data_IF_831683422013
#
_entry.id   IF_831683422013
#
_cell.length_a   1.000
_cell.length_b   1.000
_cell.length_c   1.000
_cell.angle_alpha   90.00
_cell.angle_beta   90.00
_cell.angle_gamma   90.00
#
_symmetry.space_group_name_H-M   'P 1'
#
loop_
_entity.id
_entity.type
_entity.pdbx_description
1 polymer ?
#
# COMPACT_ATOMS: atom_id res chain seq x y z
N UNK A 1 -45.51 -16.74 9.09
CA UNK A 1 -45.22 -15.74 8.74
C UNK A 1 -44.06 -15.05 8.78
N UNK A 2 -44.30 -14.81 10.43
CA UNK A 2 -42.79 -14.29 11.33
C UNK A 2 -41.52 -14.94 11.22
N UNK A 3 -41.29 -16.34 11.37
CA UNK A 3 -39.87 -16.83 10.54
C UNK A 3 -39.50 -16.31 9.86
N UNK A 4 -40.29 -16.23 8.59
CA UNK A 4 -39.37 -15.49 7.15
C UNK A 4 -38.93 -14.19 7.81
N UNK A 5 -39.85 -13.62 8.23
CA UNK A 5 -39.31 -12.07 8.37
C UNK A 5 -38.09 -12.16 9.22
N UNK A 6 -37.99 -12.98 10.36
CA UNK A 6 -36.65 -12.82 11.05
C UNK A 6 -35.22 -12.95 10.63
N UNK A 7 -35.63 -14.33 9.59
CA UNK A 7 -34.57 -14.82 8.97
C UNK A 7 -34.04 -13.99 7.53
N UNK A 8 -35.11 -12.90 6.79
CA UNK A 8 -35.33 -12.18 6.10
C UNK A 8 -34.38 -10.94 7.12
N UNK A 9 -34.56 -10.12 8.10
CA UNK A 9 -33.98 -9.07 9.08
C UNK A 9 -32.59 -9.58 9.28
N UNK A 10 -32.25 -11.37 9.75
CA UNK A 10 -31.12 -11.04 10.12
C UNK A 10 -30.19 -11.41 8.66
N UNK A 11 -30.68 -11.76 7.66
CA UNK A 11 -30.24 -11.86 6.28
C UNK A 11 -29.35 -10.46 6.06
N UNK A 12 -30.62 -9.32 5.88
CA UNK A 12 -30.57 -7.70 5.35
C UNK A 12 -29.61 -7.37 6.57
N UNK A 13 -29.39 -7.68 7.84
CA UNK A 13 -28.45 -7.12 8.96
C UNK A 13 -27.15 -7.51 8.75
N UNK A 14 -26.76 -9.35 8.44
CA UNK A 14 -25.74 -9.76 8.29
C UNK A 14 -25.26 -9.27 6.67
N UNK A 15 -25.63 -8.98 5.69
CA UNK A 15 -25.35 -8.71 4.47
C UNK A 15 -24.81 -6.91 4.56
N UNK A 16 -25.67 -6.19 5.70
CA UNK A 16 -25.43 -5.26 6.09
C UNK A 16 -23.72 -4.87 6.45
N UNK A 17 -23.62 -5.54 7.72
CA UNK A 17 -22.29 -5.96 8.58
C UNK A 17 -20.84 -6.12 7.53
N UNK A 18 -21.75 -7.32 6.58
CA UNK A 18 -20.43 -7.48 5.81
C UNK A 18 -19.97 -6.13 4.34
N UNK A 19 -20.90 -5.72 4.20
CA UNK A 19 -20.72 -4.37 3.20
C UNK A 19 -19.85 -3.03 3.82
N UNK A 20 -20.28 -3.17 5.57
CA UNK A 20 -19.83 -1.92 6.11
C UNK A 20 -18.23 -2.11 6.24
N UNK A 21 -17.62 -3.31 6.11
CA UNK A 21 -16.27 -3.70 6.28
C UNK A 21 -15.39 -3.21 5.14
N UNK A 22 -15.88 -2.79 3.77
CA UNK A 22 -15.40 -2.96 2.58
C UNK A 22 -15.06 -1.82 2.15
N UNK A 23 -15.02 -0.18 2.33
CA UNK A 23 -15.59 0.78 1.68
C UNK A 23 -14.15 1.49 2.33
N UNK A 24 -13.08 0.87 2.83
CA UNK A 24 -11.40 1.95 2.80
C UNK A 24 -10.26 0.28 2.21
N UNK A 25 -10.57 -0.39 1.53
CA UNK A 25 -9.63 -1.85 2.05
C UNK A 25 -8.19 -1.96 1.23
N UNK A 26 -7.42 -0.98 0.37
CA UNK A 26 -6.29 -0.74 -0.41
C UNK A 26 -5.70 0.16 0.17
N UNK A 27 -4.35 0.25 1.03
CA UNK A 27 -3.68 1.35 1.42
C UNK A 27 -2.83 1.82 -0.19
N UNK A 28 -2.94 3.06 -0.26
CA UNK A 28 -2.28 4.06 -1.63
C UNK A 28 -1.40 3.67 -1.18
N UNK A 29 -0.83 3.86 0.40
CA UNK A 29 0.99 3.95 0.23
C UNK A 29 1.05 3.59 1.68
N UNK A 30 2.07 3.39 2.21
CA UNK A 30 2.62 3.10 3.29
C UNK A 30 1.68 4.09 4.89
N UNK A 31 1.84 5.10 4.54
CA UNK A 31 1.53 6.04 5.71
C UNK A 31 0.04 5.47 6.03
N UNK A 32 -0.83 5.07 4.95
CA UNK A 32 -2.16 4.20 5.03
C UNK A 32 -2.16 2.90 6.16
N UNK A 33 -1.06 2.29 5.72
CA UNK A 33 -0.74 1.03 6.57
C UNK A 33 -0.61 1.42 7.75
N UNK A 34 0.64 2.50 7.75
CA UNK A 34 0.66 3.22 9.16
C UNK A 34 -0.50 3.46 10.44
N UNK A 35 -1.12 4.37 9.72
CA UNK A 35 -2.74 4.80 10.60
C UNK A 35 -3.28 3.55 10.39
N UNK A 36 -3.55 2.70 9.71
CA UNK A 36 -4.48 1.40 10.52
C UNK A 36 -3.53 0.33 11.50
N UNK A 37 -2.54 1.37 12.27
CA UNK A 37 -2.16 0.55 13.85
C UNK A 37 -0.92 -0.15 13.24
N UNK A 38 -0.45 -0.57 11.74
CA UNK A 38 0.49 -1.23 11.57
C UNK A 38 1.82 -0.51 12.13
N UNK A 39 2.87 -0.55 12.81
CA UNK A 39 4.17 0.07 13.29
C UNK A 39 5.04 -0.40 13.22
N UNK A 40 5.38 -2.02 12.52
CA UNK A 40 6.81 -2.67 12.58
C UNK A 40 7.13 -2.43 11.14
N UNK A 41 8.43 -1.99 10.56
CA UNK A 41 8.75 -2.08 9.46
C UNK A 41 8.89 -3.12 8.53
N UNK A 42 9.06 -3.18 7.59
CA UNK A 42 8.75 -4.64 6.53
C UNK A 42 8.42 -4.00 5.44
N UNK A 43 8.17 -5.78 4.07
CA UNK A 43 7.56 -5.15 3.23
C UNK A 43 6.11 -5.37 3.39
N UNK A 44 5.10 -4.25 2.20
CA UNK A 44 4.11 -4.38 2.54
C UNK A 44 3.35 -4.03 0.83
N UNK A 45 1.95 -4.75 0.85
CA UNK A 45 1.05 -4.18 -0.57
C UNK A 45 0.41 -3.26 -0.51
N UNK A 46 0.53 -2.04 -1.49
CA UNK A 46 -0.11 -0.67 -1.38
C UNK A 46 -0.51 -0.47 -2.38
N UNK A 47 -1.56 -0.10 -2.96
CA UNK A 47 -1.96 0.10 -4.21
C UNK A 47 -2.52 1.23 -4.83
N UNK A 48 -1.37 1.98 -5.67
CA UNK A 48 -1.40 3.68 -5.88
C UNK A 48 -2.44 3.52 -7.10
N UNK A 49 -2.93 2.41 -7.70
CA UNK A 49 -3.27 2.20 -8.91
C UNK A 49 -4.86 2.03 -8.47
N UNK A 50 -5.33 1.22 -7.31
CA UNK A 50 -6.63 0.90 -6.98
C UNK A 50 -6.22 -0.25 -6.93
N UNK A 51 -6.21 -1.37 -7.76
CA UNK A 51 -6.64 -2.39 -8.41
C UNK A 51 -5.30 -3.50 -8.02
N UNK A 52 -4.08 -3.23 -8.62
CA UNK A 52 -3.20 -3.76 -9.06
C UNK A 52 -2.04 -3.34 -7.77
N UNK A 53 -1.75 -4.75 -6.69
CA UNK A 53 -0.68 -4.40 -5.86
C UNK A 53 0.53 -3.96 -6.02
N UNK A 54 1.25 -3.11 -5.21
CA UNK A 54 2.95 -3.00 -5.68
C UNK A 54 3.41 -3.16 -4.67
N UNK A 55 4.45 -4.11 -3.99
CA UNK A 55 5.26 -4.58 -3.28
C UNK A 55 6.20 -3.52 -2.44
N UNK A 56 6.59 -2.80 -1.84
CA UNK A 56 7.44 -2.05 -1.17
C UNK A 56 7.63 -1.89 0.48
N UNK A 57 9.18 -1.81 0.50
CA UNK A 57 9.42 -1.64 1.92
C UNK A 57 8.90 -0.65 2.58
N UNK A 58 7.83 -0.72 3.67
CA UNK A 58 7.44 0.72 4.45
C UNK A 58 8.52 0.71 5.79
N UNK A 59 8.44 1.91 5.90
CA UNK A 59 9.49 2.65 7.27
C UNK A 59 8.84 2.77 7.85
N UNK A 60 8.36 2.40 9.22
CA UNK A 60 7.41 2.75 10.34
C UNK A 60 7.88 2.58 11.64
N UNK A 61 9.13 3.22 11.57
CA UNK A 61 10.12 3.95 12.44
C UNK A 61 9.22 4.98 13.33
N UNK A 62 8.52 4.36 15.06
CA UNK A 62 8.62 5.22 15.75
C UNK A 62 9.07 5.16 17.04
N UNK A 63 10.77 5.05 17.23
CA UNK A 63 10.96 4.95 18.63
C UNK A 63 11.62 6.64 18.85
N UNK A 64 11.08 7.45 20.00
CA UNK A 64 11.94 8.02 20.62
C UNK A 64 10.87 9.44 20.27
N UNK A 65 11.18 10.53 21.17
CA UNK A 65 10.01 11.90 21.01
C UNK A 65 11.03 12.89 19.60
N UNK A 66 10.68 11.87 18.40
CA UNK A 66 11.38 12.21 17.07
C UNK A 66 10.25 12.83 16.37
N UNK A 67 10.64 14.32 15.33
CA UNK A 67 9.60 14.87 14.75
C UNK A 67 9.24 13.94 13.56
N UNK A 68 9.89 12.78 13.55
CA UNK A 68 9.92 11.79 12.15
C UNK A 68 8.52 11.12 12.73
N UNK A 69 7.24 11.21 11.73
CA UNK A 69 5.98 10.52 11.50
C UNK A 69 6.45 9.20 11.06
N UNK A 70 6.10 7.88 10.86
CA UNK A 70 6.71 6.96 10.35
C UNK A 70 5.45 6.78 9.07
N UNK A 71 5.60 5.42 8.22
CA UNK A 71 4.71 5.34 7.36
C UNK A 71 5.67 5.64 6.42
N UNK A 72 6.87 5.46 6.47
CA UNK A 72 7.18 5.87 5.07
C UNK A 72 7.19 5.03 3.50
N UNK A 73 6.87 5.24 2.84
CA UNK A 73 7.32 4.16 1.42
C UNK A 73 8.78 4.56 0.71
N UNK A 74 9.39 3.62 0.56
CA UNK A 74 10.45 3.51 0.57
C UNK A 74 11.00 3.47 -1.07
N UNK A 75 11.35 4.84 -2.19
CA UNK A 75 11.54 4.40 -2.69
C UNK A 75 12.58 3.79 -3.47
N UNK A 76 14.09 4.01 -2.51
CA UNK A 76 15.48 3.36 -3.00
C UNK A 76 15.94 3.01 -1.31
N UNK A 77 16.58 1.26 -1.55
CA UNK A 77 17.08 0.82 -0.30
C UNK A 77 18.56 0.33 -1.12
N UNK A 78 19.24 1.10 -0.14
CA UNK A 78 20.66 0.19 -0.33
C UNK A 78 21.40 -0.54 1.11
N UNK A 79 21.82 -1.73 1.14
CA UNK A 79 22.71 -2.33 2.22
C UNK A 79 23.65 -3.16 1.94
N UNK A 80 23.73 -3.50 1.14
CA UNK A 80 25.15 -4.46 0.98
C UNK A 80 26.05 -4.43 -0.39
N UNK A 81 25.29 -3.69 -1.01
CA UNK A 81 25.74 -3.03 -2.28
C UNK A 81 25.75 -4.46 -3.55
N UNK A 82 24.91 -5.49 -3.53
CA UNK A 82 24.63 -6.85 -3.92
C UNK A 82 23.34 -6.48 -5.53
N UNK A 83 23.33 -5.19 -5.24
CA UNK A 83 22.43 -4.71 -6.65
C UNK A 83 23.34 -3.66 -7.34
N UNK A 84 23.50 -3.68 -8.75
CA UNK A 84 24.24 -3.09 -9.37
C UNK A 84 23.25 -1.25 -9.75
N UNK A 85 23.19 -0.73 -9.11
CA UNK A 85 22.85 0.23 -9.44
C UNK A 85 22.73 1.28 -10.47
N UNK A 86 23.92 1.31 -11.09
CA UNK A 86 24.87 1.60 -12.23
C UNK A 86 24.40 1.23 -13.36
N UNK A 87 23.05 1.70 -13.88
CA UNK A 87 21.69 1.01 -14.95
C UNK A 87 21.86 1.93 -16.38
N UNK A 88 21.85 2.16 -17.65
CA UNK A 88 21.43 2.66 -18.15
C UNK A 88 19.70 3.32 -18.46
N UNK A 89 19.58 4.48 -18.33
CA UNK A 89 18.16 5.34 -18.10
C UNK A 89 17.33 4.28 -18.58
N UNK A 90 17.03 3.44 -19.44
CA UNK A 90 16.09 2.81 -20.21
C UNK A 90 15.53 1.72 -19.05
N UNK A 91 16.53 1.43 -18.24
CA UNK A 91 16.35 0.48 -17.20
C UNK A 91 16.07 0.61 -15.97
N UNK A 92 16.40 1.77 -15.87
CA UNK A 92 15.95 2.34 -14.35
C UNK A 92 14.62 2.80 -14.56
N UNK A 93 13.87 3.00 -15.54
CA UNK A 93 12.74 3.60 -15.75
C UNK A 93 11.76 2.40 -15.35
N UNK A 94 11.82 1.01 -14.73
CA UNK A 94 10.53 -0.13 -14.70
C UNK A 94 10.91 -0.32 -13.03
N UNK A 95 11.92 0.19 -12.45
CA UNK A 95 12.17 -0.19 -10.71
C UNK A 95 13.37 -1.78 -11.40
N UNK A 96 14.17 -1.79 -10.25
CA UNK A 96 15.07 -2.80 -10.07
C UNK A 96 15.79 -3.31 -8.91
N UNK A 97 15.46 -4.31 -8.25
CA UNK A 97 16.08 -5.28 -7.55
C UNK A 97 15.33 -6.00 -6.67
N UNK A 98 15.10 -6.47 -5.50
CA UNK A 98 14.54 -7.02 -4.65
C UNK A 98 14.09 -5.79 -3.05
N UNK A 99 12.71 -5.36 -3.05
CA UNK A 99 12.13 -5.36 -2.24
C UNK A 99 11.99 -5.75 -0.86
N UNK A 100 12.57 -7.07 -0.32
CA UNK A 100 13.26 -7.38 1.07
C UNK A 100 14.44 -6.94 1.42
N UNK A 101 15.38 -6.95 -0.46
CA UNK A 101 16.46 -5.94 -0.19
C UNK A 101 17.17 -4.79 -0.61
N UNK A 102 18.17 -5.04 -1.61
CA UNK A 102 18.25 -3.23 -2.36
C UNK A 102 17.30 -3.58 -3.33
N UNK A 103 16.98 -2.15 -3.60
CA UNK A 103 16.03 -2.14 -4.78
C UNK A 103 15.99 -0.53 -5.08
N UNK A 104 15.28 -0.22 -6.24
CA UNK A 104 14.71 0.92 -6.58
C UNK A 104 13.55 0.80 -7.12
N UNK A 105 12.47 1.82 -6.60
CA UNK A 105 11.37 1.76 -7.21
C UNK A 105 11.15 3.08 -8.62
N UNK A 106 10.25 3.14 -9.06
CA UNK A 106 9.68 4.34 -10.43
C UNK A 106 8.38 4.87 -9.90
N UNK A 107 8.61 6.15 -9.48
CA UNK A 107 7.64 7.46 -9.04
C UNK A 107 6.18 7.22 -10.19
N UNK A 108 6.79 7.40 -11.68
CA UNK A 108 5.88 7.58 -12.48
C UNK A 108 4.82 6.52 -12.85
N UNK A 109 5.17 5.33 -11.83
CA UNK A 109 4.28 4.06 -12.27
C UNK A 109 3.34 4.28 -11.13
N UNK A 110 3.47 4.93 -9.86
CA UNK A 110 2.60 5.32 -8.79
C UNK A 110 1.55 6.83 -9.44
N UNK A 111 2.38 7.66 -10.56
CA UNK A 111 1.24 8.62 -10.29
C UNK A 111 0.53 8.61 -12.09
N UNK A 112 0.77 7.60 -13.05
CA UNK A 112 0.13 7.44 -13.84
C UNK A 112 -1.67 7.07 -13.78
N UNK A 113 -2.01 6.69 -12.56
CA UNK A 113 -3.61 6.34 -12.44
C UNK A 113 -3.96 7.52 -11.14
N UNK A 114 -3.58 8.48 -10.80
CA UNK A 114 -4.39 9.22 -10.22
C UNK A 114 -4.82 10.64 -11.53
N UNK A 115 -3.99 10.72 -12.49
CA UNK A 115 -3.94 12.17 -13.47
C UNK A 115 -5.48 11.25 -14.11
N UNK A 116 -5.40 9.64 -14.75
CA UNK A 116 -6.59 9.16 -15.21
C UNK A 116 -8.00 9.39 -14.53
N UNK A 117 -7.91 9.78 -13.27
CA UNK A 117 -9.46 9.91 -12.22
C UNK A 117 -9.70 11.84 -12.07
N UNK A 118 -9.37 12.28 -12.93
CA UNK A 118 -9.46 13.78 -12.96
C UNK A 118 -10.30 14.22 -14.59
N UNK A 119 -10.28 13.34 -14.86
CA UNK A 119 -10.81 13.53 -16.61
C UNK A 119 -12.06 12.92 -17.36
N UNK A 120 -12.89 12.85 -16.31
CA UNK A 120 -14.56 12.56 -16.33
C UNK A 120 -15.43 13.19 -15.60
#
# INVERSE_FOLDING_TARGET
>A
MAMKVFAVALLSVFMGFMVSVSDGLNPVDCSDIYKSGQTISGVYSIYPAGDVPVWVYCGMISVGNNKDKGGWTVIQRRMDGSVNFYRPWNQSKRGFGNVQGEYWLVVEELQKTSATALDE
#
